data_IF_104783949932
#
_entry.id   IF_104783949932
#
_cell.length_a   1.000
_cell.length_b   1.000
_cell.length_c   1.000
_cell.angle_alpha   90.00
_cell.angle_beta   90.00
_cell.angle_gamma   90.00
#
_symmetry.space_group_name_H-M   'P 1'
#
loop_
_entity.id
_entity.type
_entity.pdbx_description
1 polymer ?
#
# COMPACT_ATOMS: atom_id res chain seq x y z
N UNK A 1 -8.25 -1.69 -2.66
CA UNK A 1 -8.25 -2.84 -2.83
C UNK A 1 -9.06 -3.76 -2.26
N UNK A 2 -9.64 -5.10 -2.92
CA UNK A 2 -10.84 -5.16 -1.95
C UNK A 2 -10.69 -6.61 -1.83
N UNK A 3 -11.22 -6.98 -0.37
CA UNK A 3 -10.82 -8.11 -0.02
C UNK A 3 -12.32 -9.23 0.14
N UNK A 4 -12.07 -10.14 -0.65
CA UNK A 4 -13.48 -11.09 -0.46
C UNK A 4 -13.04 -12.48 0.15
N UNK A 5 -14.07 -13.40 0.49
CA UNK A 5 -14.06 -14.54 1.08
C UNK A 5 -15.31 -15.14 0.00
N UNK A 6 -15.05 -16.66 -0.12
CA UNK A 6 -15.50 -17.61 -0.91
C UNK A 6 -15.87 -18.93 0.00
N UNK A 7 -16.73 -18.87 -0.03
CA UNK A 7 -16.82 -20.53 0.86
C UNK A 7 -17.64 -21.12 -0.34
N UNK A 8 -17.27 -22.45 -0.96
CA UNK A 8 -17.71 -23.22 -1.64
C UNK A 8 -18.01 -24.78 -1.21
N UNK A 9 -19.30 -25.58 -1.92
CA UNK A 9 -18.90 -26.95 -0.98
C UNK A 9 -17.69 -27.76 -1.78
N UNK A 10 -17.01 -28.44 -0.85
CA UNK A 10 -16.05 -28.97 -1.38
C UNK A 10 -16.59 -30.51 -1.79
N UNK A 11 -15.98 -30.89 -3.22
CA UNK A 11 -16.47 -31.83 -3.87
C UNK A 11 -16.78 -33.53 -2.93
N UNK A 12 -16.14 -33.55 -2.12
CA UNK A 12 -16.56 -34.93 -0.65
C UNK A 12 -17.18 -34.47 -0.01
N UNK A 13 -18.05 -32.87 0.39
CA UNK A 13 -19.31 -32.84 1.00
C UNK A 13 -20.46 -33.60 0.62
N UNK A 14 -20.99 -34.12 2.25
CA UNK A 14 -22.07 -34.66 2.75
C UNK A 14 -23.01 -34.03 3.31
N UNK A 15 -24.32 -34.59 2.98
CA UNK A 15 -25.46 -34.04 4.06
C UNK A 15 -24.82 -34.14 5.60
N UNK A 16 -24.05 -35.75 5.64
CA UNK A 16 -24.02 -36.01 7.21
C UNK A 16 -22.77 -35.56 7.83
N UNK A 17 -21.99 -34.61 6.67
CA UNK A 17 -20.39 -34.44 6.61
C UNK A 17 -20.17 -33.26 6.00
N UNK A 18 -20.99 -32.41 6.48
CA UNK A 18 -20.58 -31.01 4.90
C UNK A 18 -18.96 -30.74 5.16
N UNK A 19 -18.48 -30.58 4.21
CA UNK A 19 -17.03 -30.10 3.73
C UNK A 19 -17.14 -28.91 3.08
N UNK A 20 -16.51 -27.92 2.98
CA UNK A 20 -16.12 -26.78 2.66
C UNK A 20 -15.02 -26.75 2.04
N UNK A 21 -14.76 -25.60 0.43
CA UNK A 21 -13.40 -25.14 0.53
C UNK A 21 -13.56 -23.59 0.57
N UNK A 22 -12.23 -22.75 1.36
CA UNK A 22 -12.72 -21.52 2.03
C UNK A 22 -11.43 -20.91 1.11
N UNK A 23 -11.46 -19.85 -0.08
CA UNK A 23 -10.57 -19.23 -0.45
C UNK A 23 -10.80 -17.62 0.13
N UNK A 24 -9.40 -16.72 0.19
CA UNK A 24 -9.78 -15.48 0.33
C UNK A 24 -8.57 -14.75 -0.69
N UNK A 25 -9.43 -13.86 -1.56
CA UNK A 25 -8.85 -13.02 -2.31
C UNK A 25 -8.41 -11.74 -2.32
N UNK A 26 -7.11 -11.02 -2.67
CA UNK A 26 -7.05 -9.75 -2.58
C UNK A 26 -7.24 -9.12 -3.93
N UNK A 27 -8.16 -8.36 -4.38
CA UNK A 27 -8.56 -8.06 -6.04
C UNK A 27 -8.28 -9.54 -6.27
N UNK A 28 -8.13 -10.16 -7.99
CA UNK A 28 -7.67 -11.47 -8.29
C UNK A 28 -7.09 -12.04 -8.26
N UNK A 29 -6.49 -11.79 -6.65
CA UNK A 29 -5.20 -12.62 -6.88
C UNK A 29 -5.96 -13.54 -5.45
N UNK A 30 -5.10 -14.80 -5.32
CA UNK A 30 -5.70 -15.82 -3.90
C UNK A 30 -4.84 -15.71 -3.35
N UNK A 31 -4.86 -15.40 -1.73
CA UNK A 31 -3.72 -15.34 -0.82
C UNK A 31 -3.94 -15.77 0.58
N UNK A 32 -4.96 -16.46 0.53
CA UNK A 32 -5.18 -17.90 1.49
C UNK A 32 -6.33 -19.04 0.53
N UNK A 33 -5.78 -20.13 0.87
CA UNK A 33 -7.03 -21.29 0.35
C UNK A 33 -6.90 -22.84 1.21
N UNK A 34 -7.85 -22.97 1.86
CA UNK A 34 -8.28 -24.43 2.47
C UNK A 34 -9.18 -25.09 1.84
N UNK A 35 -9.25 -26.35 1.59
CA UNK A 35 -9.66 -27.00 1.18
C UNK A 35 -10.78 -28.39 2.50
N UNK A 36 -11.37 -28.60 2.21
CA UNK A 36 -12.23 -30.29 3.14
C UNK A 36 -12.54 -29.09 4.73
N UNK A 37 -12.80 -28.18 4.69
CA UNK A 37 -12.97 -27.63 6.26
C UNK A 37 -14.42 -28.24 6.63
N UNK A 38 -14.41 -28.62 7.80
CA UNK A 38 -15.34 -28.82 8.60
C UNK A 38 -16.17 -27.78 9.36
N UNK A 39 -15.49 -26.66 10.21
CA UNK A 39 -15.75 -25.85 11.28
C UNK A 39 -14.81 -25.07 11.24
N UNK A 40 -15.52 -23.62 11.03
CA UNK A 40 -14.42 -22.21 11.05
C UNK A 40 -13.41 -22.46 11.97
N UNK A 41 -13.53 -23.04 13.00
CA UNK A 41 -12.58 -23.29 14.25
C UNK A 41 -10.89 -23.86 13.42
N UNK A 42 -11.21 -24.74 12.32
CA UNK A 42 -10.44 -25.22 11.65
C UNK A 42 -9.69 -24.33 10.65
N UNK A 43 -9.90 -23.21 10.20
CA UNK A 43 -9.74 -22.28 9.03
C UNK A 43 -8.34 -21.45 9.94
N UNK A 44 -7.10 -21.91 9.32
CA UNK A 44 -6.08 -20.74 9.80
C UNK A 44 -6.49 -19.22 9.39
N UNK A 45 -5.47 -18.49 10.37
CA UNK A 45 -5.27 -16.73 10.13
C UNK A 45 -4.36 -17.03 9.15
N UNK A 46 -4.64 -15.56 8.45
CA UNK A 46 -3.70 -15.26 7.70
C UNK A 46 -3.47 -13.98 7.68
N UNK A 47 -2.25 -12.80 7.13
CA UNK A 47 -2.36 -11.52 7.07
C UNK A 47 -3.12 -11.07 6.70
N UNK A 48 -4.38 -11.47 6.20
CA UNK A 48 -5.36 -10.65 5.84
C UNK A 48 -6.88 -10.52 6.46
N UNK A 49 -6.75 -11.62 7.22
CA UNK A 49 -8.37 -12.35 7.65
C UNK A 49 -7.52 -12.94 9.15
N UNK A 50 -8.49 -12.92 10.25
CA UNK A 50 -8.94 -13.34 11.28
C UNK A 50 -10.27 -13.45 11.63
N UNK A 51 -10.79 -15.25 11.70
CA UNK A 51 -12.08 -15.65 11.87
C UNK A 51 -12.29 -15.85 12.54
N UNK A 52 -13.67 -15.48 12.75
CA UNK A 52 -13.88 -15.12 14.31
C UNK A 52 -14.79 -16.86 14.23
N UNK A 53 -13.95 -17.66 15.26
CA UNK A 53 -14.50 -19.27 15.64
C UNK A 53 -15.88 -19.94 16.18
N UNK A 54 -16.63 -18.44 16.47
CA UNK A 54 -17.80 -18.85 16.93
C UNK A 54 -19.29 -18.73 15.71
N UNK A 55 -18.71 -18.15 14.60
CA UNK A 55 -19.46 -18.34 13.74
C UNK A 55 -19.88 -19.97 12.82
N UNK A 56 -20.66 -19.91 11.86
CA UNK A 56 -21.24 -21.20 11.20
C UNK A 56 -20.75 -21.27 10.09
N UNK A 57 -20.12 -21.80 9.56
CA UNK A 57 -20.13 -21.85 8.34
C UNK A 57 -21.23 -22.07 7.43
N UNK A 58 -21.05 -21.37 6.01
CA UNK A 58 -22.45 -21.62 4.95
C UNK A 58 -22.06 -21.17 3.94
N UNK A 59 -22.79 -22.37 2.76
CA UNK A 59 -22.00 -21.77 1.64
C UNK A 59 -22.33 -19.99 1.00
N UNK A 60 -21.55 -19.33 0.62
CA UNK A 60 -21.33 -18.11 -0.07
C UNK A 60 -21.25 -17.48 -1.27
N UNK A 61 -21.55 -17.06 -2.07
CA UNK A 61 -21.29 -16.47 -3.18
C UNK A 61 -20.18 -15.13 -2.72
N UNK A 62 -19.32 -14.80 -3.66
CA UNK A 62 -18.59 -13.90 -3.44
C UNK A 62 -18.56 -12.84 -2.46
N UNK A 63 -18.02 -12.51 -0.86
CA UNK A 63 -18.62 -11.64 -0.34
C UNK A 63 -17.41 -10.74 -0.33
N UNK A 64 -17.62 -9.38 -0.41
CA UNK A 64 -16.38 -7.95 -0.16
C UNK A 64 -16.94 -7.90 1.48
N UNK A 65 -15.51 -8.34 1.89
CA UNK A 65 -15.11 -7.50 3.36
C UNK A 65 -15.44 -5.92 3.37
N UNK A 66 -15.99 -5.60 4.15
CA UNK A 66 -16.25 -4.10 4.69
C UNK A 66 -16.09 -3.66 5.90
N UNK A 67 -15.92 -2.53 6.29
CA UNK A 67 -15.52 -1.93 7.78
C UNK A 67 -14.01 -1.87 8.10
N UNK A 68 -13.18 -2.09 6.79
CA UNK A 68 -11.51 -2.13 6.99
C UNK A 68 -11.20 -0.71 7.39
N UNK A 69 -10.41 -1.07 8.24
CA UNK A 69 -10.08 0.54 8.76
C UNK A 69 -8.14 0.50 8.57
N UNK A 70 -7.72 1.62 7.98
CA UNK A 70 -6.47 1.64 7.89
C UNK A 70 -6.07 2.05 9.30
N UNK A 71 -4.54 1.43 9.58
CA UNK A 71 -4.02 1.41 11.08
C UNK A 71 -3.51 2.94 11.09
N UNK A 72 -3.28 3.15 12.36
CA UNK A 72 -2.59 4.53 12.74
C UNK A 72 -1.24 4.41 12.28
N UNK A 73 -0.66 5.43 11.39
CA UNK A 73 0.49 5.43 10.53
C UNK A 73 0.80 6.77 11.65
N UNK A 74 1.54 6.83 13.04
CA UNK A 74 2.21 7.80 14.10
C UNK A 74 3.31 8.11 13.69
N UNK A 75 4.05 8.72 13.56
CA UNK A 75 5.40 9.48 13.12
C UNK A 75 6.53 8.50 13.49
N UNK A 76 6.35 7.52 14.23
CA UNK A 76 7.46 6.89 14.66
C UNK A 76 7.17 5.39 13.57
N UNK A 77 6.37 5.40 13.16
CA UNK A 77 6.50 4.26 11.97
C UNK A 77 6.85 4.93 10.45
N UNK A 78 6.75 5.94 10.71
CA UNK A 78 7.35 6.74 9.39
C UNK A 78 9.18 6.94 9.90
N UNK A 79 9.01 6.95 10.84
CA UNK A 79 11.00 7.09 11.46
C UNK A 79 11.65 5.79 10.76
N UNK A 80 10.57 4.25 11.67
CA UNK A 80 11.10 3.02 11.27
C UNK A 80 11.43 2.48 9.76
N UNK A 81 10.71 3.49 9.09
CA UNK A 81 10.07 3.08 7.47
C UNK A 81 11.46 3.50 7.01
N UNK A 82 12.36 5.05 8.01
CA UNK A 82 12.83 5.94 6.91
C UNK A 82 14.73 5.12 6.91
N UNK A 83 14.50 4.39 8.66
CA UNK A 83 15.47 4.06 9.38
C UNK A 83 15.53 2.10 8.86
N UNK A 84 15.06 1.79 8.36
CA UNK A 84 15.11 0.25 7.51
C UNK A 84 15.70 0.84 6.02
N UNK A 85 15.05 1.97 5.19
CA UNK A 85 15.37 2.07 4.36
C UNK A 85 16.85 2.63 4.07
N UNK A 86 17.66 3.06 5.14
CA UNK A 86 19.02 3.41 4.92
C UNK A 86 19.80 1.77 4.13
N UNK A 87 19.24 1.28 4.53
CA UNK A 87 20.34 0.06 3.79
C UNK A 87 20.05 -0.39 2.52
N UNK A 88 18.63 0.35 1.68
CA UNK A 88 18.27 0.50 0.42
C UNK A 88 19.07 1.12 -0.43
N UNK A 89 19.59 1.09 -1.80
CA UNK A 89 19.58 1.98 -3.04
C UNK A 89 18.60 1.95 -3.78
N UNK A 90 17.39 3.03 -3.71
CA UNK A 90 16.97 3.84 -4.50
C UNK A 90 17.33 5.35 -5.14
N UNK A 91 16.31 5.51 -6.23
CA UNK A 91 16.77 7.06 -6.61
C UNK A 91 15.84 7.59 -6.26
N UNK A 92 14.20 7.65 -6.26
CA UNK A 92 13.63 8.38 -5.62
C UNK A 92 12.92 7.87 -4.81
N UNK A 93 11.91 8.75 -3.58
CA UNK A 93 11.12 8.24 -2.50
C UNK A 93 10.00 9.06 -2.77
N UNK A 94 8.62 8.60 -2.56
CA UNK A 94 7.73 9.33 -2.20
C UNK A 94 6.82 9.65 -0.57
N UNK A 95 6.45 10.42 0.24
CA UNK A 95 5.56 10.76 1.04
C UNK A 95 4.46 10.99 0.97
N UNK A 96 3.56 10.23 0.69
CA UNK A 96 2.02 10.29 0.76
C UNK A 96 1.21 10.58 1.64
N UNK A 97 1.74 10.92 3.19
CA UNK A 97 1.18 11.82 4.34
C UNK A 97 0.66 13.35 3.65
N UNK A 98 -0.11 13.62 4.05
CA UNK A 98 -0.32 15.15 4.46
C UNK A 98 -0.26 16.00 5.40
N UNK A 99 0.99 15.31 6.37
CA UNK A 99 1.07 15.63 8.24
C UNK A 99 2.50 16.61 7.46
N UNK A 100 2.88 18.44 7.79
CA UNK A 100 4.10 18.65 7.53
C UNK A 100 5.08 18.22 8.53
N UNK A 101 5.04 17.64 9.39
CA UNK A 101 5.55 17.07 10.31
C UNK A 101 6.24 16.25 9.87
N UNK A 102 5.91 15.22 9.17
CA UNK A 102 6.04 13.78 8.40
C UNK A 102 6.47 14.59 7.46
N UNK A 103 6.29 15.41 6.56
CA UNK A 103 6.75 15.80 5.15
C UNK A 103 8.24 16.20 5.55
N UNK A 104 8.39 17.27 6.98
CA UNK A 104 9.97 17.66 7.15
C UNK A 104 10.92 16.56 7.25
N UNK A 105 10.12 15.44 8.39
CA UNK A 105 11.14 14.25 8.78
C UNK A 105 11.58 13.72 7.43
N UNK A 106 11.11 13.39 6.05
CA UNK A 106 11.81 12.71 4.89
C UNK A 106 12.73 14.12 4.26
N UNK A 107 11.77 14.80 4.24
CA UNK A 107 13.60 15.79 3.83
C UNK A 107 14.54 15.60 4.45
N UNK A 108 14.38 16.31 5.95
CA UNK A 108 15.63 15.85 6.61
C UNK A 108 16.49 14.36 6.63
N UNK A 109 15.72 13.66 6.01
CA UNK A 109 16.14 12.15 5.59
C UNK A 109 17.20 12.23 4.71
N UNK A 110 16.44 13.30 3.69
CA UNK A 110 16.66 12.94 2.50
C UNK A 110 18.34 13.85 2.13
N UNK A 111 18.16 14.99 2.82
CA UNK A 111 19.55 16.00 3.24
C UNK A 111 20.52 15.24 4.02
N UNK A 112 20.35 14.51 4.83
CA UNK A 112 20.76 13.45 5.29
C UNK A 112 21.76 12.53 4.64
N UNK A 113 21.01 11.19 3.97
CA UNK A 113 21.05 10.78 3.16
C UNK A 113 22.42 11.14 1.81
N UNK A 114 21.82 12.27 1.32
CA UNK A 114 22.52 13.06 0.06
C UNK A 114 23.90 13.61 0.91
N UNK A 115 24.00 14.29 1.81
CA UNK A 115 25.08 15.64 2.39
C UNK A 115 26.15 14.58 3.43
N UNK A 116 25.69 13.45 4.43
CA UNK A 116 26.50 13.01 5.17
C UNK A 116 26.46 11.20 4.74
N UNK A 117 25.77 10.97 3.91
CA UNK A 117 25.88 9.12 3.73
C UNK A 117 26.21 8.93 2.04
N UNK A 118 26.02 10.13 1.14
CA UNK A 118 26.88 10.67 -0.65
C UNK A 118 25.95 9.70 -1.23
N UNK A 119 24.65 9.48 -0.66
CA UNK A 119 23.68 8.37 -1.51
C UNK A 119 22.77 9.33 -2.32
N UNK A 120 22.82 9.70 -3.43
CA UNK A 120 21.97 10.81 -4.44
C UNK A 120 20.92 10.53 -4.98
N UNK A 121 19.23 10.17 -3.74
CA UNK A 121 18.44 10.24 -4.01
C UNK A 121 17.25 11.02 -3.74
N UNK A 122 16.37 11.20 -4.38
CA UNK A 122 15.20 12.50 -3.94
C UNK A 122 13.92 12.05 -3.40
N UNK A 123 13.26 12.45 -3.03
CA UNK A 123 11.94 12.52 -2.05
C UNK A 123 11.10 13.43 -2.70
N UNK A 124 10.06 12.90 -2.79
CA UNK A 124 8.73 13.85 -3.55
C UNK A 124 7.61 13.87 -2.30
N UNK A 125 7.18 15.22 -1.96
CA UNK A 125 6.58 15.51 -1.52
C UNK A 125 5.25 16.04 -1.48
N UNK A 126 4.32 16.59 -1.00
CA UNK A 126 2.87 17.11 -1.90
C UNK A 126 3.96 18.53 -0.65
N UNK A 127 3.21 20.08 -1.45
CA UNK A 127 3.34 21.40 -1.43
C UNK A 127 4.31 21.36 0.38
N UNK A 128 5.61 21.23 -0.14
CA UNK A 128 6.46 20.91 0.60
C UNK A 128 7.12 22.54 0.69
N UNK A 129 7.60 23.35 1.58
CA UNK A 129 8.21 24.59 1.29
C UNK A 129 9.68 23.66 2.03
N UNK A 130 10.35 22.93 1.73
CA UNK A 130 11.63 22.68 1.82
C UNK A 130 12.40 23.43 0.73
N UNK A 131 13.59 24.40 1.03
CA UNK A 131 13.94 24.39 0.02
C UNK A 131 15.46 23.38 -0.03
N UNK A 132 15.56 22.83 -0.55
CA UNK A 132 16.62 21.74 -0.42
C UNK A 132 16.64 21.01 -2.33
N UNK A 133 17.73 20.67 -3.28
CA UNK A 133 17.76 20.12 -4.42
C UNK A 133 17.53 18.50 -4.07
N UNK A 134 17.62 17.64 -3.43
CA UNK A 134 17.10 16.60 -2.86
C UNK A 134 15.64 16.46 -2.50
N UNK A 135 14.58 17.40 -2.62
CA UNK A 135 13.14 17.34 -2.55
C UNK A 135 12.14 18.03 -3.32
N UNK A 136 11.62 17.18 -4.06
CA UNK A 136 10.37 17.45 -5.02
C UNK A 136 8.99 18.06 -4.57
N UNK A 137 8.89 19.09 -4.45
CA UNK A 137 7.52 19.42 -4.41
C UNK A 137 6.27 19.75 -5.55
N UNK A 138 5.48 18.62 -4.70
CA UNK A 138 4.31 18.55 -6.26
C UNK A 138 3.11 19.66 -5.49
N UNK A 139 2.83 20.64 -6.20
CA UNK A 139 1.82 21.96 -5.90
C UNK A 139 0.87 21.36 -6.56
N UNK A 140 0.71 20.42 -7.95
CA UNK A 140 -0.66 20.30 -8.69
C UNK A 140 -1.33 18.94 -7.53
N UNK A 141 -2.62 19.09 -8.00
CA UNK A 141 -3.22 17.43 -7.36
C UNK A 141 -4.38 17.02 -8.39
N UNK A 142 -5.17 15.94 -7.93
CA UNK A 142 -5.94 15.36 -9.45
C UNK A 142 -6.89 16.00 -8.86
N UNK A 143 -7.93 16.43 -9.37
CA UNK A 143 -9.11 16.90 -9.12
C UNK A 143 -10.30 15.51 -8.65
N UNK A 144 -10.91 15.72 -7.94
CA UNK A 144 -12.07 15.02 -7.63
C UNK A 144 -11.60 13.49 -7.17
N UNK A 145 -10.51 13.85 -6.43
CA UNK A 145 -9.39 12.76 -5.25
C UNK A 145 -9.48 13.05 -4.50
N UNK A 146 -9.48 12.01 -2.92
CA UNK A 146 -8.99 12.67 -1.66
C UNK A 146 -7.33 12.96 -1.51
N UNK A 147 -7.13 13.88 -1.04
CA UNK A 147 -6.31 14.13 -1.20
C UNK A 147 -5.30 14.71 -1.98
N UNK A 148 -6.00 15.27 -2.95
CA UNK A 148 -5.33 15.57 -4.27
C UNK A 148 -4.29 15.77 -4.67
N UNK A 149 -3.62 16.67 -3.77
CA UNK A 149 -2.21 17.20 -3.90
C UNK A 149 -1.31 15.49 -3.57
N UNK A 150 -1.46 15.05 -2.98
CA UNK A 150 -0.92 13.65 -2.33
C UNK A 150 -1.08 12.28 -3.34
N UNK A 151 -2.04 12.45 -3.85
CA UNK A 151 -2.32 11.34 -4.82
C UNK A 151 -1.59 11.55 -6.22
N UNK A 152 -1.16 12.48 -6.33
CA UNK A 152 -0.20 12.73 -8.08
C UNK A 152 1.54 12.82 -7.62
N UNK A 153 1.67 11.88 -6.42
CA UNK A 153 3.27 11.65 -5.74
C UNK A 153 4.03 10.17 -6.36
N UNK A 154 2.81 9.38 -6.38
CA UNK A 154 3.27 7.79 -7.14
C UNK A 154 3.79 8.40 -8.66
N UNK A 155 2.92 8.90 -9.31
CA UNK A 155 3.50 9.03 -10.48
C UNK A 155 4.70 10.12 -10.82
N UNK A 156 4.68 11.14 -10.04
CA UNK A 156 5.89 11.61 -10.18
C UNK A 156 7.05 11.48 -9.39
N UNK A 157 7.15 10.39 -8.24
CA UNK A 157 8.34 9.29 -8.26
C UNK A 157 8.36 8.42 -9.24
N UNK A 158 7.48 8.18 -9.92
CA UNK A 158 7.75 7.56 -11.02
C UNK A 158 9.11 7.88 -12.71
N UNK A 159 8.28 9.12 -12.20
CA UNK A 159 8.82 9.97 -13.50
C UNK A 159 10.39 10.44 -12.52
N UNK A 160 10.58 10.84 -11.88
CA UNK A 160 12.16 11.14 -10.90
C UNK A 160 12.80 9.80 -11.29
N UNK A 161 12.43 8.22 -10.87
CA UNK A 161 13.04 7.56 -11.01
C UNK A 161 13.43 6.97 -12.38
N UNK A 162 12.44 7.11 -13.20
CA UNK A 162 12.32 6.84 -14.71
C UNK A 162 13.09 7.31 -15.86
N UNK A 163 13.54 9.01 -15.47
CA UNK A 163 14.10 9.87 -16.08
C UNK A 163 15.42 9.42 -16.42
N UNK A 164 15.71 9.26 -17.84
CA UNK A 164 17.83 8.61 -18.09
C UNK A 164 17.99 10.26 -17.50
N UNK A 165 19.30 9.60 -17.36
CA UNK A 165 20.32 11.13 -17.04
C UNK A 165 20.73 11.79 -18.24
N UNK A 166 20.08 11.50 -19.56
CA UNK A 166 20.22 12.93 -21.02
C UNK A 166 19.19 12.76 -20.85
N UNK A 167 17.85 12.60 -20.37
CA UNK A 167 16.00 13.15 -20.55
C UNK A 167 16.40 14.40 -19.66
N UNK A 168 15.17 15.34 -19.87
CA UNK A 168 14.33 16.01 -19.05
C UNK A 168 13.14 15.30 -18.43
N UNK A 169 12.20 15.73 -17.48
CA UNK A 169 10.86 15.42 -17.37
C UNK A 169 9.99 16.36 -17.52
N UNK A 170 11.04 17.91 -18.06
CA UNK A 170 9.73 18.86 -18.19
C UNK A 170 8.89 18.80 -19.10
N UNK A 171 7.61 19.29 -19.65
CA UNK A 171 6.92 19.06 -19.97
C UNK A 171 5.97 17.40 -19.81
N UNK A 172 6.46 16.69 -19.07
CA UNK A 172 5.57 15.11 -19.22
C UNK A 172 4.10 15.57 -18.52
N UNK A 173 3.40 15.13 -19.85
CA UNK A 173 1.67 15.27 -19.25
C UNK A 173 1.94 14.12 -18.29
N UNK A 174 0.82 13.79 -17.33
CA UNK A 174 0.07 13.43 -16.59
C UNK A 174 -0.98 12.02 -17.66
N UNK A 175 -0.88 10.66 -17.62
CA UNK A 175 -1.75 9.92 -18.44
C UNK A 175 -2.17 9.23 -17.44
N UNK A 176 -2.64 9.24 -16.18
CA UNK A 176 -3.53 8.46 -15.35
C UNK A 176 -5.03 9.08 -16.15
N UNK A 177 -5.87 7.67 -15.56
CA UNK A 177 -6.87 8.08 -15.67
C UNK A 177 -7.73 9.07 -14.52
N UNK A 178 -9.12 10.07 -14.77
CA UNK A 178 -9.13 11.14 -13.49
C UNK A 178 -10.20 10.28 -13.48
#
# INVERSE_FOLDING_TARGET
NELRVVIEANENSTESNPLFDVGTYLNTVQVGYQEAVSTIADLADNDFVTWNKEAALSLTATMPLMGGENGAAEDVAHQNYLDAMESYTYNAMGCMSTDPVVKGLYAAYNRRMRDDVGKKCQVVVSNSLADYEGVVSVKNGLEGVDEETAALIPWTVGVVAGTAVNKSATNMDYDGEY
#
